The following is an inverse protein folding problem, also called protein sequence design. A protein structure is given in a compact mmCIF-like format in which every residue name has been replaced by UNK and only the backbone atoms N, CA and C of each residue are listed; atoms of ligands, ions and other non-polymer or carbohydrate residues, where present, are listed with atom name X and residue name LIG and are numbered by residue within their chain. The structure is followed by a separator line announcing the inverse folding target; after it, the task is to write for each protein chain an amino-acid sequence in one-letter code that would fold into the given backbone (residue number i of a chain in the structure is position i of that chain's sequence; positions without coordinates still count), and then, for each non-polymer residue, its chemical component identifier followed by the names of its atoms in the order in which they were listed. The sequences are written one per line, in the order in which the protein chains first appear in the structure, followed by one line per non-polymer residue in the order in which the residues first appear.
data_IF_342230722602
#
_entry.id   IF_342230722602
#
_cell.length_a   1.000
_cell.length_b   1.000
_cell.length_c   1.000
_cell.angle_alpha   90.00
_cell.angle_beta   90.00
_cell.angle_gamma   90.00
#
_symmetry.space_group_name_H-M   'P 1'
#
loop_
_entity.id
_entity.type
_entity.pdbx_description
1 polymer ?
#
# COMPACT_ATOMS: atom_id res chain seq x y z
N UNK A 1 -25.37 -2.05 -21.83
CA UNK A 1 -24.14 -2.69 -21.77
C UNK A 1 -22.89 -2.35 -20.90
N UNK A 2 -22.96 -0.49 -21.04
CA UNK A 2 -22.32 0.16 -20.18
C UNK A 2 -22.23 -0.16 -18.52
N UNK A 3 -23.21 -0.32 -18.19
CA UNK A 3 -23.86 -0.26 -16.94
C UNK A 3 -23.22 -1.86 -16.31
N UNK A 4 -23.46 -2.60 -16.91
CA UNK A 4 -22.99 -3.66 -16.15
C UNK A 4 -21.42 -3.99 -16.53
N UNK A 5 -20.66 -3.31 -17.40
CA UNK A 5 -19.43 -3.58 -17.35
C UNK A 5 -18.96 -2.25 -16.36
N UNK A 6 -19.79 -1.19 -15.54
CA UNK A 6 -19.31 -0.52 -14.40
C UNK A 6 -19.32 -1.50 -13.41
N UNK A 7 -20.34 -1.94 -13.06
CA UNK A 7 -21.26 -2.79 -12.12
C UNK A 7 -19.60 -4.03 -11.73
N UNK A 8 -19.52 -4.70 -12.88
CA UNK A 8 -18.20 -6.10 -13.10
C UNK A 8 -17.17 -5.49 -12.27
N UNK A 9 -16.77 -4.06 -13.50
CA UNK A 9 -15.51 -3.52 -12.24
C UNK A 9 -15.37 -3.07 -10.91
N UNK A 10 -16.45 -2.79 -10.57
CA UNK A 10 -16.40 -2.00 -8.95
C UNK A 10 -16.51 -3.34 -8.26
N UNK A 11 -17.45 -4.30 -8.98
CA UNK A 11 -17.62 -5.57 -8.26
C UNK A 11 -16.13 -6.32 -7.93
N UNK A 12 -15.19 -6.17 -8.12
CA UNK A 12 -14.06 -6.81 -8.31
C UNK A 12 -13.22 -6.67 -6.91
N UNK A 13 -12.42 -7.87 -6.13
CA UNK A 13 -12.07 -7.40 -5.45
C UNK A 13 -10.44 -8.30 -5.30
N UNK A 14 -9.63 -7.22 -4.79
CA UNK A 14 -8.32 -7.80 -5.04
C UNK A 14 -7.96 -8.69 -3.62
N UNK A 15 -7.21 -10.11 -3.65
CA UNK A 15 -6.71 -10.36 -2.58
C UNK A 15 -5.78 -9.91 -1.95
N UNK A 16 -5.52 -9.46 -0.95
CA UNK A 16 -4.55 -8.78 -0.57
C UNK A 16 -3.06 -10.34 -0.75
N UNK A 17 -1.84 -9.80 -0.42
CA UNK A 17 -0.66 -10.33 -0.94
C UNK A 17 -0.33 -10.50 0.55
N UNK A 18 0.60 -11.48 0.89
CA UNK A 18 1.43 -11.48 2.23
C UNK A 18 2.37 -10.25 2.27
N UNK A 19 3.04 -9.50 0.92
CA UNK A 19 3.50 -8.03 1.41
C UNK A 19 2.81 -7.11 1.74
N UNK A 20 1.44 -7.28 1.56
CA UNK A 20 0.70 -5.87 1.83
C UNK A 20 -0.07 -6.10 3.53
N UNK A 21 -0.45 -7.61 3.95
CA UNK A 21 -0.73 -7.86 5.39
C UNK A 21 0.81 -7.55 6.06
N UNK A 22 2.02 -7.91 5.32
CA UNK A 22 3.04 -6.79 6.39
C UNK A 22 3.15 -5.34 6.81
N UNK A 23 2.43 -4.84 5.34
CA UNK A 23 2.64 -3.09 5.78
C UNK A 23 1.54 -3.02 6.49
N UNK A 24 0.34 -3.67 6.77
CA UNK A 24 -1.12 -3.59 7.67
C UNK A 24 -0.34 -3.90 8.59
N UNK A 25 0.14 -4.79 9.21
CA UNK A 25 0.41 -5.45 10.03
C UNK A 25 1.45 -4.10 11.07
N UNK A 26 2.40 -3.51 10.56
CA UNK A 26 3.33 -2.70 10.56
C UNK A 26 2.61 -1.61 10.88
N UNK A 27 1.71 -0.64 10.43
CA UNK A 27 0.93 0.92 10.07
C UNK A 27 0.22 0.80 11.83
N UNK A 28 -0.43 -0.55 11.68
CA UNK A 28 -1.47 -1.01 12.65
C UNK A 28 -0.17 -0.82 14.36
N UNK A 29 1.02 -1.41 13.96
CA UNK A 29 1.52 -1.55 15.58
C UNK A 29 2.32 0.13 15.38
N UNK A 30 2.19 0.53 14.61
CA UNK A 30 2.47 2.61 14.77
C UNK A 30 1.20 2.74 15.43
N UNK A 31 0.02 2.16 15.69
CA UNK A 31 -1.20 2.73 16.23
C UNK A 31 -1.89 3.61 15.07
N UNK A 32 -1.67 3.43 13.86
CA UNK A 32 -2.67 4.17 12.76
C UNK A 32 -3.93 3.24 12.42
N UNK A 33 -5.16 3.62 12.78
CA UNK A 33 -6.64 2.93 12.13
C UNK A 33 -6.42 3.09 10.52
N UNK A 34 -6.86 1.82 10.33
CA UNK A 34 -6.30 1.21 8.62
C UNK A 34 -7.44 0.92 8.42
N UNK A 35 -7.68 0.52 6.96
CA UNK A 35 -9.06 0.02 6.23
C UNK A 35 -8.12 -0.80 4.89
N UNK A 36 -8.37 -1.68 5.02
CA UNK A 36 -7.88 -2.20 3.17
C UNK A 36 -8.75 -2.17 2.43
N UNK A 37 -8.11 -2.74 0.94
CA UNK A 37 -8.56 -2.69 -0.33
C UNK A 37 -10.25 -2.13 -0.14
N UNK A 38 -9.79 -0.51 0.13
CA UNK A 38 -10.71 0.51 -0.15
C UNK A 38 -11.10 0.61 -1.90
N UNK A 39 -12.49 0.42 -1.99
CA UNK A 39 -13.12 0.33 -3.47
C UNK A 39 -13.68 1.86 -3.92
N UNK A 40 -13.24 2.46 -4.52
CA UNK A 40 -14.18 3.47 -5.13
C UNK A 40 -14.98 3.79 -5.74
N UNK A 41 -15.76 4.74 -6.29
CA UNK A 41 -17.04 4.71 -6.86
C UNK A 41 -16.45 4.76 -8.18
N UNK A 42 -15.54 5.10 -8.87
CA UNK A 42 -14.80 4.67 -9.93
C UNK A 42 -14.25 3.54 -9.93
N UNK A 43 -14.57 2.71 -9.30
CA UNK A 43 -14.13 0.88 -9.34
C UNK A 43 -12.93 0.95 -9.14
N UNK A 44 -11.80 1.60 -8.80
CA UNK A 44 -9.75 1.37 -8.32
C UNK A 44 -9.77 1.08 -6.89
N UNK A 45 -9.69 0.05 -6.49
CA UNK A 45 -9.15 -0.55 -5.15
C UNK A 45 -7.76 0.15 -4.74
N UNK A 46 -8.20 1.03 -3.31
CA UNK A 46 -6.60 1.45 -2.30
C UNK A 46 -6.40 0.48 -1.61
N UNK A 47 -4.98 0.09 -2.00
CA UNK A 47 -4.69 -1.17 -1.06
C UNK A 47 -4.39 -1.27 0.23
N UNK A 48 -4.65 0.00 1.30
CA UNK A 48 -4.78 0.66 2.43
C UNK A 48 -4.85 1.66 2.56
N UNK A 49 -6.20 2.31 3.15
CA UNK A 49 -6.12 3.63 3.56
C UNK A 49 -6.19 3.80 4.92
N UNK A 50 -5.35 4.66 5.54
CA UNK A 50 -5.19 5.31 6.64
C UNK A 50 -5.65 6.47 7.05
N UNK A 51 -5.60 7.02 8.63
CA UNK A 51 -5.84 8.55 8.82
C UNK A 51 -5.06 8.71 9.59
N UNK A 52 -4.16 9.96 8.94
CA UNK A 52 -2.85 10.67 9.64
C UNK A 52 -3.68 11.99 9.79
N UNK A 53 -3.39 12.30 10.87
CA UNK A 53 -3.53 13.66 11.60
C UNK A 53 -5.12 14.25 11.00
N UNK A 54 -6.01 13.30 10.97
CA UNK A 54 -7.11 13.70 10.23
C UNK A 54 -7.35 13.77 8.72
N UNK A 55 -6.22 13.28 8.41
CA UNK A 55 -6.32 13.60 6.97
C UNK A 55 -6.19 11.90 6.41
N UNK A 56 -7.01 11.42 5.35
CA UNK A 56 -6.67 10.10 5.01
C UNK A 56 -5.99 10.01 3.96
N UNK A 57 -4.81 9.30 3.86
CA UNK A 57 -3.59 8.75 3.04
C UNK A 57 -4.20 7.11 2.28
N UNK A 58 -3.61 7.13 0.95
CA UNK A 58 -3.96 6.37 0.32
C UNK A 58 -2.98 5.37 0.19
N UNK A 59 -2.29 3.75 0.96
CA UNK A 59 -1.21 3.52 0.10
C UNK A 59 -1.29 2.38 -0.57
N UNK A 60 -0.39 2.83 -1.47
CA UNK A 60 -0.08 1.09 -2.73
C UNK A 60 1.02 0.60 -2.65
N UNK A 61 1.11 -0.91 -2.28
CA UNK A 61 1.58 -1.88 -1.90
C UNK A 61 1.89 -2.50 -2.97
N UNK A 62 3.48 -1.75 -3.85
CA UNK A 62 3.96 -2.32 -4.85
C UNK A 62 4.86 -3.23 -4.75
N UNK A 63 4.49 -4.69 -5.09
CA UNK A 63 4.99 -5.52 -5.52
C UNK A 63 6.25 -5.36 -6.56
N UNK A 64 7.08 -6.47 -7.02
CA UNK A 64 7.89 -6.21 -8.12
C UNK A 64 7.21 -6.59 -8.98
N UNK A 65 6.25 -6.79 -9.50
CA UNK A 65 5.21 -6.65 -10.77
C UNK A 65 4.52 -5.36 -11.34
N UNK A 66 4.80 -4.76 -10.34
CA UNK A 66 4.64 -3.00 -10.20
C UNK A 66 5.59 -2.24 -11.27
N UNK A 67 6.49 -3.27 -11.81
CA UNK A 67 8.03 -2.45 -11.94
C UNK A 67 8.35 -2.84 -13.27
N UNK A 68 8.81 -2.26 -13.78
CA UNK A 68 10.06 -2.67 -15.05
C UNK A 68 11.96 -1.56 -14.34
N UNK A 69 11.85 -2.67 -13.91
CA UNK A 69 13.55 -2.06 -12.75
C UNK A 69 12.93 -1.89 -11.40
N UNK A 70 13.14 -0.49 -11.63
CA UNK A 70 12.87 0.50 -10.43
C UNK A 70 11.92 1.36 -10.97
N UNK A 71 11.50 1.46 -12.08
CA UNK A 71 10.29 2.32 -12.33
C UNK A 71 9.21 1.82 -12.70
N UNK A 72 8.01 2.39 -11.73
CA UNK A 72 6.57 1.64 -11.88
C UNK A 72 6.23 2.01 -13.46
N UNK A 73 5.66 0.87 -13.61
CA UNK A 73 4.61 0.12 -15.06
C UNK A 73 3.83 1.02 -15.68
N UNK A 74 3.39 0.75 -16.60
CA UNK A 74 2.31 1.77 -17.19
C UNK A 74 0.66 1.61 -16.26
N UNK A 75 0.27 0.38 -15.65
CA UNK A 75 -0.60 0.18 -15.19
C UNK A 75 -0.51 0.41 -13.84
N UNK A 76 0.62 0.44 -13.12
CA UNK A 76 0.92 1.39 -11.88
C UNK A 76 0.47 2.46 -11.95
N UNK A 77 1.36 3.48 -13.23
CA UNK A 77 1.12 4.72 -13.02
C UNK A 77 -0.12 5.14 -13.51
N UNK A 78 -0.76 4.54 -14.90
CA UNK A 78 -2.25 4.94 -14.54
C UNK A 78 -3.23 4.44 -13.55
N UNK A 79 -3.10 3.69 -12.54
CA UNK A 79 -3.98 3.22 -11.25
C UNK A 79 -3.60 4.80 -10.56
N UNK A 80 -2.53 5.00 -9.95
CA UNK A 80 -2.12 6.35 -9.64
C UNK A 80 -2.57 7.26 -9.76
N UNK A 81 -2.59 7.72 -11.48
CA UNK A 81 -3.06 9.21 -12.16
C UNK A 81 -4.23 8.94 -11.64
N UNK A 82 -5.58 7.97 -11.85
CA UNK A 82 -6.56 7.95 -12.10
C UNK A 82 -7.45 8.53 -10.61
N UNK A 83 -6.69 7.46 -9.68
CA UNK A 83 -6.85 7.46 -7.82
C UNK A 83 -7.20 9.15 -7.40
N UNK A 84 -6.13 10.04 -8.06
CA UNK A 84 -5.40 11.45 -7.52
C UNK A 84 -6.23 12.23 -8.59
N UNK A 85 -6.56 11.77 -9.89
CA UNK A 85 -7.22 12.89 -10.26
C UNK A 85 -8.64 12.51 -10.72
N UNK A 86 -9.28 11.83 -10.38
CA UNK A 86 -10.73 11.05 -10.50
C UNK A 86 -11.24 11.13 -9.34
N UNK A 87 -10.53 10.80 -7.74
CA UNK A 87 -10.91 10.18 -6.83
C UNK A 87 -10.39 10.99 -5.78
N UNK A 88 -9.16 11.76 -6.28
CA UNK A 88 -8.91 13.21 -5.40
C UNK A 88 -8.06 13.00 -4.20
N UNK A 89 -7.57 11.71 -4.04
CA UNK A 89 -6.69 11.14 -3.20
C UNK A 89 -5.38 11.21 -3.05
N UNK A 90 -4.65 11.45 -1.46
CA UNK A 90 -3.51 11.95 -1.43
C UNK A 90 -3.00 10.18 -1.52
N UNK A 91 -1.96 9.56 -2.53
CA UNK A 91 -1.44 8.59 -2.60
C UNK A 91 0.17 8.56 -1.87
N UNK A 92 0.85 7.60 -0.99
CA UNK A 92 1.97 7.06 -1.05
C UNK A 92 1.97 5.89 -1.22
N UNK A 93 3.33 5.51 -2.23
CA UNK A 93 3.68 4.15 -2.23
C UNK A 93 4.40 3.49 -1.56
N UNK A 94 4.57 2.06 -1.31
CA UNK A 94 5.40 1.70 -0.70
C UNK A 94 6.24 0.46 -1.61
N UNK A 95 7.15 0.43 -2.01
CA UNK A 95 7.86 -0.45 -3.02
C UNK A 95 8.22 -1.34 -1.70
N UNK A 96 8.41 -2.70 -2.48
CA UNK A 96 8.95 -3.87 -1.96
C UNK A 96 10.21 -3.74 -1.37
N UNK A 97 11.32 -3.21 -2.49
CA UNK A 97 12.90 -2.71 -2.30
C UNK A 97 13.07 -2.20 -1.40
N UNK A 98 12.41 -0.98 -1.01
CA UNK A 98 12.35 -0.25 0.18
C UNK A 98 11.99 -0.48 1.38
N UNK A 99 10.92 -1.27 2.00
CA UNK A 99 10.17 -1.95 2.33
C UNK A 99 11.15 -2.75 3.27
N UNK A 100 11.77 -4.51 1.99
CA UNK A 100 12.63 -4.45 2.56
C UNK A 100 14.22 -4.19 3.16
N UNK A 101 14.74 -2.71 3.17
CA UNK A 101 16.10 -2.07 3.64
C UNK A 101 15.44 -1.74 4.81
N UNK A 102 14.12 -1.31 5.01
CA UNK A 102 13.65 -0.58 6.27
C UNK A 102 14.04 -2.01 7.42
N UNK A 103 13.18 -3.33 6.63
CA UNK A 103 12.95 -4.20 7.69
C UNK A 103 14.22 -4.74 7.87
N UNK A 104 15.31 -4.96 7.50
CA UNK A 104 16.53 -5.58 7.26
C UNK A 104 17.47 -4.51 8.79
N UNK A 105 17.26 -2.82 7.88
CA UNK A 105 17.71 -2.29 9.13
C UNK A 105 17.08 -2.15 10.35
N UNK A 106 16.02 -2.08 10.82
CA UNK A 106 15.70 -2.74 11.95
C UNK A 106 15.77 -3.56 12.49
N UNK A 107 16.05 -4.83 11.78
CA UNK A 107 16.55 -6.19 12.32
C UNK A 107 17.80 -5.73 12.82
N UNK A 108 18.37 -5.38 12.58
CA UNK A 108 20.12 -4.77 12.90
C UNK A 108 20.18 -4.47 14.02
N UNK A 109 19.01 -3.39 13.89
CA UNK A 109 18.85 -2.50 15.25
C UNK A 109 18.38 -3.42 16.59
N UNK A 110 17.84 -3.85 16.38
CA UNK A 110 17.17 -5.30 17.30
C UNK A 110 18.24 -6.09 17.89
N UNK A 111 19.12 -6.73 17.06
CA UNK A 111 19.99 -7.49 17.72
C UNK A 111 21.35 -6.81 18.00
N UNK A 112 21.28 -5.24 17.79
CA UNK A 112 22.14 -4.62 18.91
C UNK A 112 22.33 -4.32 19.98
N UNK A 113 20.70 -3.99 20.34
CA UNK A 113 19.92 -3.45 21.55
C UNK A 113 19.89 -4.57 22.32
N UNK A 114 19.68 -5.83 21.79
CA UNK A 114 20.11 -7.07 22.75
C UNK A 114 21.52 -7.82 23.00
N UNK A 115 22.49 -7.17 22.12
CA UNK A 115 23.69 -7.57 22.67
C UNK A 115 23.94 -6.69 23.49
N UNK A 116 23.75 -5.32 24.26
CA UNK A 116 24.06 -4.40 25.16
C UNK A 116 22.89 -4.78 26.22
N UNK A 117 22.21 -5.23 26.11
CA UNK A 117 21.24 -6.13 27.37
C UNK A 117 22.23 -7.06 28.18
N UNK A 118 23.29 -7.24 27.49
CA UNK A 118 24.25 -8.74 28.19
C UNK A 118 25.59 -8.75 28.37
N UNK A 119 25.59 -7.62 28.22
CA UNK A 119 27.16 -7.22 29.07
C UNK A 119 26.74 -6.06 30.43
#
# INVERSE_FOLDING_TARGET
LSEVCKATFVAYRPSPSRFQHQVESTLSSLGLPLRSEVITDQGYSIDIVVNWQGTEVGIEVDGPSHFWGREPNGSTLLKRRQLRKLGGWMLCSVPYWEWAQVRSAAKARSNAECCQEYM
#
